data_IF_614476838915
#
_entry.id   IF_614476838915
#
_cell.length_a   1.000
_cell.length_b   1.000
_cell.length_c   1.000
_cell.angle_alpha   90.00
_cell.angle_beta   90.00
_cell.angle_gamma   90.00
#
_symmetry.space_group_name_H-M   'P 1'
#
loop_
_entity.id
_entity.type
_entity.pdbx_description
1 polymer ?
#
# COMPACT_ATOMS: atom_id res chain seq x y z
N UNK A 1 -6.29 4.20 -49.24
CA UNK A 1 -5.64 2.98 -49.46
C UNK A 1 -6.50 2.42 -48.84
N UNK A 2 -6.85 0.80 -49.06
CA UNK A 2 -7.77 -0.24 -48.08
C UNK A 2 -7.29 -0.46 -47.19
N UNK A 3 -6.82 0.15 -45.69
CA UNK A 3 -6.03 -0.58 -44.58
C UNK A 3 -7.26 -1.92 -44.09
N UNK A 4 -7.22 -2.78 -44.11
CA UNK A 4 -7.42 -3.90 -44.46
C UNK A 4 -7.04 -5.23 -44.38
N UNK A 5 -6.55 -5.79 -43.80
CA UNK A 5 -5.64 -7.14 -43.69
C UNK A 5 -6.03 -8.20 -43.27
N UNK A 6 -5.90 -9.63 -43.57
CA UNK A 6 -7.16 -11.22 -43.13
C UNK A 6 -6.04 -11.30 -42.71
N UNK A 7 -6.68 -12.58 -41.41
CA UNK A 7 -6.09 -13.21 -40.52
C UNK A 7 -4.44 -13.25 -40.63
N UNK A 8 -4.54 -14.21 -42.22
CA UNK A 8 -2.85 -14.54 -42.23
C UNK A 8 -1.84 -13.24 -42.88
N UNK A 9 -2.10 -12.14 -43.29
CA UNK A 9 -1.48 -11.30 -43.41
C UNK A 9 -0.84 -10.42 -41.90
N UNK A 10 -2.33 -10.33 -40.90
CA UNK A 10 -2.13 -9.83 -39.43
C UNK A 10 -1.34 -10.79 -38.87
N UNK A 11 -1.36 -11.85 -39.01
CA UNK A 11 -0.79 -12.83 -38.36
C UNK A 11 1.23 -12.72 -38.75
N UNK A 12 1.51 -12.75 -39.68
CA UNK A 12 2.63 -12.43 -40.32
C UNK A 12 3.15 -11.14 -39.76
N UNK A 13 2.29 -10.02 -39.70
CA UNK A 13 3.27 -8.66 -39.21
C UNK A 13 3.01 -8.57 -37.86
N UNK A 14 2.19 -9.45 -37.20
CA UNK A 14 2.54 -9.71 -35.51
C UNK A 14 3.49 -10.87 -34.93
N UNK A 15 4.04 -12.08 -35.89
CA UNK A 15 5.12 -12.66 -35.60
C UNK A 15 4.15 -13.84 -35.06
N UNK A 16 2.64 -14.29 -34.73
CA UNK A 16 2.04 -15.08 -34.39
C UNK A 16 1.27 -15.86 -35.45
N UNK A 17 0.80 -17.08 -34.79
CA UNK A 17 -0.22 -18.02 -35.50
C UNK A 17 -1.30 -17.33 -36.63
N UNK A 18 -1.88 -17.56 -37.40
CA UNK A 18 -2.77 -17.38 -37.85
C UNK A 18 -4.28 -18.01 -36.75
N UNK A 19 -3.82 -18.85 -36.42
CA UNK A 19 -5.18 -19.44 -35.17
C UNK A 19 -5.62 -18.90 -34.41
N UNK A 20 -3.85 -17.87 -33.62
CA UNK A 20 -4.60 -16.89 -32.80
C UNK A 20 -5.07 -15.88 -32.86
N UNK A 21 -4.66 -15.21 -33.88
CA UNK A 21 -4.82 -14.15 -34.70
C UNK A 21 -6.63 -14.58 -34.76
N UNK A 22 -7.39 -15.45 -34.90
CA UNK A 22 -8.72 -15.92 -34.82
C UNK A 22 -9.41 -15.85 -33.71
N UNK A 23 -8.58 -16.69 -32.89
CA UNK A 23 -9.08 -16.73 -31.72
C UNK A 23 -9.93 -15.20 -30.76
N UNK A 24 -8.33 -14.16 -30.80
CA UNK A 24 -8.57 -12.92 -31.04
C UNK A 24 -9.70 -12.37 -31.22
N UNK A 25 -9.82 -12.69 -32.64
CA UNK A 25 -11.19 -12.36 -33.05
C UNK A 25 -12.28 -12.82 -33.11
N UNK A 26 -12.59 -14.29 -32.55
CA UNK A 26 -13.43 -14.57 -32.35
C UNK A 26 -13.83 -14.08 -30.70
N UNK A 27 -13.06 -14.28 -29.21
CA UNK A 27 -13.41 -13.71 -27.99
C UNK A 27 -13.95 -12.04 -27.82
N UNK A 28 -13.80 -11.66 -29.25
CA UNK A 28 -14.39 -9.91 -29.07
C UNK A 28 -14.69 -9.43 -30.18
N UNK A 29 -15.28 -10.52 -31.14
CA UNK A 29 -16.00 -10.48 -32.51
C UNK A 29 -17.16 -9.15 -32.48
N UNK A 30 -17.99 -9.27 -31.58
CA UNK A 30 -19.09 -7.97 -31.75
C UNK A 30 -18.74 -6.98 -31.59
N UNK A 31 -17.81 -6.71 -30.49
CA UNK A 31 -17.16 -5.72 -29.89
C UNK A 31 -15.94 -5.09 -30.85
N UNK A 32 -15.31 -5.54 -31.99
CA UNK A 32 -14.74 -5.72 -33.14
C UNK A 32 -15.33 -5.10 -34.15
N UNK A 33 -16.66 -5.90 -34.67
CA UNK A 33 -17.85 -5.02 -35.52
C UNK A 33 -18.04 -3.87 -35.28
N UNK A 34 -18.78 -3.98 -34.27
CA UNK A 34 -19.24 -2.48 -33.51
C UNK A 34 -18.43 -1.36 -33.64
N UNK A 35 -17.10 -0.96 -33.03
CA UNK A 35 -15.87 -0.30 -33.19
C UNK A 35 -15.14 -0.01 -34.30
N UNK A 36 -15.83 -1.19 -35.52
CA UNK A 36 -15.43 -0.87 -37.17
C UNK A 36 -13.88 -1.31 -37.42
N UNK A 37 -13.42 -2.00 -36.16
CA UNK A 37 -11.87 -2.50 -36.58
C UNK A 37 -11.37 -4.15 -37.02
N UNK A 38 -12.99 -4.82 -36.89
CA UNK A 38 -12.94 -6.02 -37.69
C UNK A 38 -13.84 -6.18 -38.51
N UNK A 39 -14.49 -7.00 -39.72
CA UNK A 39 -15.28 -6.98 -40.31
C UNK A 39 -14.99 -8.38 -41.08
N UNK A 40 -16.09 -8.76 -41.19
CA UNK A 40 -16.64 -10.16 -42.06
C UNK A 40 -16.76 -9.87 -43.41
N UNK A 41 -16.17 -10.47 -44.39
CA UNK A 41 -16.63 -10.05 -45.70
C UNK A 41 -17.49 -11.53 -46.29
N UNK A 42 -18.40 -11.14 -46.80
CA UNK A 42 -18.70 -12.63 -47.93
C UNK A 42 -17.95 -13.21 -48.80
N UNK A 43 -18.59 -14.03 -49.42
CA UNK A 43 -17.92 -14.74 -50.13
C UNK A 43 -18.81 -14.22 -51.30
N UNK A 44 -17.80 -13.68 -52.21
CA UNK A 44 -18.37 -13.52 -53.70
C UNK A 44 -19.03 -14.25 -54.58
N UNK A 45 -19.67 -13.97 -55.36
CA UNK A 45 -20.21 -14.95 -56.11
C UNK A 45 -19.58 -15.89 -57.00
N UNK A 46 -18.00 -15.55 -56.62
CA UNK A 46 -16.70 -16.86 -56.61
C UNK A 46 -17.20 -18.08 -55.98
N UNK A 47 -18.01 -18.45 -55.32
CA UNK A 47 -18.11 -19.59 -54.65
C UNK A 47 -17.13 -19.83 -53.11
N UNK A 48 -16.32 -18.51 -52.89
CA UNK A 48 -15.82 -18.54 -51.88
C UNK A 48 -16.00 -18.73 -50.45
N UNK A 49 -15.21 -19.25 -49.56
CA UNK A 49 -16.13 -18.98 -48.05
C UNK A 49 -15.66 -17.33 -47.41
N UNK A 50 -17.04 -17.02 -46.54
CA UNK A 50 -16.61 -15.71 -45.64
C UNK A 50 -15.51 -15.64 -45.31
N UNK A 51 -14.53 -14.54 -44.99
CA UNK A 51 -13.40 -14.04 -44.35
C UNK A 51 -13.07 -12.93 -43.66
N UNK A 52 -12.30 -12.99 -42.29
CA UNK A 52 -12.38 -12.01 -41.20
C UNK A 52 -11.42 -10.61 -42.50
N UNK A 53 -11.86 -9.81 -41.92
CA UNK A 53 -10.34 -8.77 -42.54
C UNK A 53 -10.67 -7.71 -40.92
N UNK A 54 -9.23 -7.20 -40.89
CA UNK A 54 -8.92 -6.69 -39.71
C UNK A 54 -8.19 -5.40 -40.00
N UNK A 55 -8.50 -4.31 -39.20
CA UNK A 55 -8.17 -2.90 -39.67
C UNK A 55 -6.55 -2.78 -38.96
N UNK A 56 -6.10 -1.92 -39.94
CA UNK A 56 -4.30 -1.90 -39.26
C UNK A 56 -4.65 -1.05 -37.30
N UNK A 57 -5.53 -0.37 -37.57
CA UNK A 57 -5.67 0.71 -36.34
C UNK A 57 -5.68 -0.97 -35.06
N UNK A 58 -6.08 -1.83 -34.94
CA UNK A 58 -6.21 -3.20 -34.58
C UNK A 58 -5.00 -3.63 -34.44
N UNK A 59 -4.12 -4.32 -35.66
CA UNK A 59 -3.11 -4.68 -35.10
C UNK A 59 -2.27 -3.73 -35.04
N UNK A 60 -2.32 -2.12 -34.73
CA UNK A 60 -1.17 -0.92 -33.47
C UNK A 60 -1.82 -1.58 -31.93
N UNK A 61 -2.90 -1.87 -31.95
CA UNK A 61 -3.31 -2.16 -30.75
C UNK A 61 -3.03 -3.54 -30.15
N UNK A 62 -2.97 -4.55 -31.46
CA UNK A 62 -2.40 -5.65 -30.81
C UNK A 62 -1.34 -6.61 -30.93
N UNK A 63 -0.22 -5.43 -31.44
CA UNK A 63 1.18 -5.36 -31.75
C UNK A 63 1.42 -5.24 -29.72
N UNK A 64 1.71 -6.65 -29.36
CA UNK A 64 2.59 -6.29 -27.88
C UNK A 64 3.50 -5.44 -28.14
N UNK A 65 3.81 -4.59 -26.75
CA UNK A 65 5.24 -3.95 -26.73
C UNK A 65 6.37 -5.30 -27.02
N UNK A 66 7.30 -5.42 -27.94
CA UNK A 66 7.98 -5.78 -28.74
C UNK A 66 8.58 -7.23 -27.74
N UNK A 67 8.04 -8.57 -28.02
CA UNK A 67 8.48 -8.85 -26.96
C UNK A 67 10.11 -9.58 -27.01
N UNK A 68 10.83 -8.88 -27.49
CA UNK A 68 12.44 -8.35 -27.59
C UNK A 68 12.72 -6.88 -27.05
N UNK A 69 11.83 -6.21 -26.67
CA UNK A 69 12.05 -4.69 -25.70
C UNK A 69 12.76 -5.24 -24.39
N UNK A 70 14.44 -4.93 -25.19
CA UNK A 70 15.30 -5.67 -23.28
C UNK A 70 14.80 -4.18 -22.44
N UNK A 71 14.66 -3.70 -22.54
CA UNK A 71 13.80 -2.45 -21.40
C UNK A 71 12.48 -3.14 -20.96
N UNK A 72 12.14 -4.03 -21.59
CA UNK A 72 10.55 -4.39 -21.02
C UNK A 72 10.72 -5.01 -19.42
N UNK A 73 11.36 -6.19 -19.48
CA UNK A 73 12.28 -7.08 -18.12
C UNK A 73 12.79 -6.31 -17.01
N UNK A 74 13.76 -5.16 -17.77
CA UNK A 74 14.47 -4.09 -17.06
C UNK A 74 13.56 -3.02 -16.15
N UNK A 75 12.26 -2.75 -16.92
CA UNK A 75 11.34 -1.99 -15.93
C UNK A 75 10.43 -2.95 -15.24
N UNK A 76 10.52 -4.25 -15.02
CA UNK A 76 9.57 -5.01 -13.98
C UNK A 76 10.63 -5.14 -12.97
N UNK A 77 11.88 -5.40 -13.36
CA UNK A 77 13.06 -5.70 -12.33
C UNK A 77 13.16 -4.52 -11.66
N UNK A 78 13.24 -3.28 -12.02
CA UNK A 78 13.25 -1.88 -11.80
C UNK A 78 12.48 -1.42 -11.00
N UNK A 79 11.02 -2.00 -11.36
CA UNK A 79 9.98 -1.83 -10.33
C UNK A 79 9.76 -2.68 -9.17
N UNK A 80 10.10 -3.79 -9.05
CA UNK A 80 10.13 -4.95 -7.94
C UNK A 80 11.47 -4.33 -7.47
N UNK A 81 12.52 -3.99 -8.10
CA UNK A 81 13.31 -3.33 -6.70
C UNK A 81 13.07 -2.24 -5.79
N UNK A 82 12.52 -1.01 -6.93
CA UNK A 82 12.08 -0.14 -6.28
C UNK A 82 10.59 -0.67 -5.33
N UNK A 83 9.61 -1.34 -5.53
CA UNK A 83 9.26 -2.15 -4.10
C UNK A 83 9.70 -2.49 -2.88
N UNK A 84 10.73 -3.36 -3.17
CA UNK A 84 11.27 -3.57 -2.28
C UNK A 84 12.27 -2.83 -1.38
N UNK A 85 12.83 -2.00 -1.96
CA UNK A 85 13.46 -0.44 -1.14
C UNK A 85 12.78 0.07 -0.32
N UNK A 86 11.29 0.42 -1.34
CA UNK A 86 10.40 1.38 -0.16
C UNK A 86 9.98 0.35 0.71
N UNK A 87 9.64 -1.38 0.77
CA UNK A 87 9.36 -1.97 2.03
C UNK A 87 10.47 -1.83 3.13
N UNK A 88 11.56 -2.10 2.58
CA UNK A 88 12.80 -1.71 3.36
C UNK A 88 12.76 -0.95 4.23
N UNK A 89 12.62 0.46 3.22
CA UNK A 89 12.34 1.21 3.84
C UNK A 89 11.09 2.03 4.79
N UNK A 90 10.59 1.48 4.70
CA UNK A 90 9.22 1.34 5.93
C UNK A 90 9.54 0.77 7.13
N UNK A 91 9.97 -0.57 6.74
CA UNK A 91 10.36 -1.52 7.90
C UNK A 91 11.39 -0.50 9.05
N UNK A 92 12.50 -0.27 7.96
CA UNK A 92 13.40 0.53 9.17
C UNK A 92 12.74 1.79 9.89
N UNK A 93 12.21 2.80 9.11
CA UNK A 93 11.42 3.61 9.94
C UNK A 93 10.36 2.75 10.95
N UNK A 94 9.73 1.97 10.83
CA UNK A 94 9.47 1.14 11.85
C UNK A 94 10.28 0.80 12.86
N UNK A 95 11.16 0.47 12.85
CA UNK A 95 11.81 -0.64 13.98
C UNK A 95 12.42 0.60 14.47
N UNK A 96 12.97 2.27 14.01
CA UNK A 96 13.17 3.31 14.61
C UNK A 96 12.12 3.80 15.56
N UNK A 97 10.41 4.22 14.99
CA UNK A 97 9.19 4.30 15.97
C UNK A 97 9.41 3.46 16.91
N UNK A 98 9.35 2.09 16.90
CA UNK A 98 9.26 1.17 17.90
C UNK A 98 10.49 1.36 19.29
N UNK A 99 11.83 1.60 18.65
CA UNK A 99 12.65 2.03 19.73
C UNK A 99 13.09 2.68 20.35
N UNK A 100 12.04 4.17 19.40
CA UNK A 100 11.55 5.69 20.19
C UNK A 100 10.08 5.31 21.37
N UNK A 101 9.73 4.34 20.99
CA UNK A 101 8.04 4.20 21.93
C UNK A 101 8.97 3.50 23.02
N UNK A 102 9.36 2.98 22.55
CA UNK A 102 9.90 2.02 23.86
C UNK A 102 11.45 3.05 25.05
N UNK A 103 11.68 3.66 24.82
CA UNK A 103 12.62 4.73 25.19
C UNK A 103 11.47 5.72 25.56
N UNK A 104 10.66 6.46 25.50
CA UNK A 104 9.89 7.09 26.00
C UNK A 104 9.03 6.69 26.92
N UNK A 105 8.39 4.95 27.21
CA UNK A 105 8.03 4.40 28.29
C UNK A 105 8.75 4.60 29.21
N UNK A 106 10.33 4.27 29.01
CA UNK A 106 10.85 4.12 30.43
C UNK A 106 11.25 4.95 30.75
N UNK A 107 11.06 6.02 30.03
CA UNK A 107 11.26 7.63 30.66
C UNK A 107 9.84 7.91 31.39
N UNK A 108 8.70 7.52 30.72
CA UNK A 108 7.82 7.81 31.69
C UNK A 108 7.75 7.06 32.66
N UNK A 109 8.00 5.74 32.96
CA UNK A 109 7.88 5.09 34.31
C UNK A 109 9.19 5.40 34.91
N UNK A 110 10.02 5.57 34.72
CA UNK A 110 10.62 6.80 35.38
C UNK A 110 10.69 7.72 36.49
N UNK A 111 9.87 8.91 35.48
CA UNK A 111 9.32 10.22 35.67
C UNK A 111 7.64 9.82 37.06
N UNK A 112 7.28 8.43 36.50
CA UNK A 112 6.20 8.08 37.37
C UNK A 112 6.58 7.35 39.10
N UNK A 113 7.97 6.82 39.05
CA UNK A 113 8.75 6.81 40.29
C UNK A 113 9.31 8.33 40.83
N UNK A 114 9.54 9.13 40.49
CA UNK A 114 9.84 10.27 41.24
C UNK A 114 8.74 11.18 41.53
N UNK A 115 7.26 10.97 40.63
CA UNK A 115 6.42 11.51 41.11
C UNK A 115 5.81 11.06 42.44
N UNK A 116 6.28 9.40 42.47
CA UNK A 116 5.60 8.55 43.71
C UNK A 116 6.41 8.79 44.97
N UNK A 117 7.91 9.21 44.78
CA UNK A 117 8.66 9.53 45.75
C UNK A 117 8.83 10.71 46.20
N UNK A 118 8.58 11.26 45.37
CA UNK A 118 7.65 12.91 46.14
C UNK A 118 6.73 13.49 46.82
N UNK A 119 5.35 12.31 46.20
CA UNK A 119 4.45 12.42 47.11
C UNK A 119 4.35 11.93 48.03
N UNK A 120 5.20 10.61 48.61
CA UNK A 120 5.54 10.08 49.79
C UNK A 120 6.67 11.45 50.86
N UNK A 121 7.10 11.83 50.03
CA UNK A 121 8.02 13.12 51.15
C UNK A 121 6.98 14.09 51.12
N UNK A 122 5.93 14.80 50.78
CA UNK A 122 4.91 15.64 50.76
C UNK A 122 4.35 14.92 52.01
N UNK A 123 4.05 13.88 52.12
CA UNK A 123 2.89 13.28 53.15
C UNK A 123 3.73 13.32 54.22
N UNK A 124 5.16 13.22 54.33
CA UNK A 124 6.12 12.90 55.67
C UNK A 124 6.13 14.34 56.36
N UNK A 125 6.57 15.16 55.17
CA UNK A 125 6.62 16.77 55.48
C UNK A 125 5.29 16.96 56.10
N UNK A 126 4.24 16.92 55.79
CA UNK A 126 2.62 17.42 55.97
C UNK A 126 2.57 17.36 57.56
N UNK A 127 3.01 15.53 58.05
CA UNK A 127 2.69 14.89 59.07
C UNK A 127 3.57 15.66 60.12
N UNK A 128 4.81 16.23 59.46
CA UNK A 128 5.94 16.75 60.95
C UNK A 128 5.58 18.09 60.95
N UNK A 129 4.78 18.71 59.79
CA UNK A 129 4.05 20.27 59.89
C UNK A 129 2.93 20.33 61.21
N UNK A 130 2.58 19.05 60.67
CA UNK A 130 1.03 18.74 61.84
C UNK A 130 1.42 18.71 63.61
N UNK A 131 2.48 18.16 63.55
CA UNK A 131 2.98 17.44 64.97
C UNK A 131 3.11 18.87 65.38
N UNK A 132 4.03 19.51 64.85
CA UNK A 132 4.37 20.82 65.17
C UNK A 132 3.64 21.88 65.54
N UNK A 133 2.74 21.80 64.94
CA UNK A 133 1.24 22.44 65.32
C UNK A 133 0.63 22.49 66.11
N UNK A 134 0.57 21.11 66.91
CA UNK A 134 -0.19 20.56 67.72
C UNK A 134 0.51 21.36 69.27
N UNK A 135 -0.76 22.00 69.85
CA UNK A 135 0.16 22.58 71.12
C UNK A 135 0.49 22.06 72.45
N UNK A 136 1.66 22.00 72.87
CA UNK A 136 1.80 21.21 74.20
C UNK A 136 0.51 20.98 74.96
N UNK A 137 0.39 19.90 75.85
CA UNK A 137 -0.72 19.79 76.57
C UNK A 137 -0.48 20.77 77.52
N UNK A 138 -1.60 21.59 77.81
CA UNK A 138 -1.64 21.86 79.15
C UNK A 138 -1.10 21.56 80.37
N UNK A 139 -0.28 22.05 80.80
CA UNK A 139 -0.29 20.92 81.94
C UNK A 139 -1.60 21.56 83.05
N UNK A 140 -2.51 20.35 83.09
CA UNK A 140 -3.57 20.38 84.06
C UNK A 140 -3.41 21.09 85.17
N UNK A 141 -3.76 22.28 85.47
CA UNK A 141 -3.94 23.13 86.86
C UNK A 141 -4.89 22.28 87.76
N UNK A 142 -3.95 21.35 89.29
CA UNK A 142 -4.32 20.50 90.05
C UNK A 142 -5.26 21.66 90.64
N UNK A 143 -6.82 21.20 90.95
CA UNK A 143 -7.30 22.25 91.64
C UNK A 143 -6.73 22.45 93.31
N UNK A 144 -6.56 23.30 93.85
CA UNK A 144 -6.22 23.29 95.34
C UNK A 144 -7.34 22.88 95.97
N UNK A 145 -6.77 22.61 96.98
CA UNK A 145 -7.98 22.01 97.75
C UNK A 145 -8.06 22.96 98.46
N UNK A 146 -9.32 23.50 99.22
CA UNK A 146 -10.08 24.15 99.52
C UNK A 146 -9.97 24.05 100.64
N UNK A 147 -9.61 24.13 102.00
CA UNK A 147 -9.80 23.99 103.39
C UNK A 147 -10.56 25.34 103.97
#
# INVERSE_FOLDING_TARGET
>A
MSDWLSPEQAATVLGITPHAVRERLRRDSDNLISSGLARKVDAGDDGGRSRWQISLDLLKEWFPADPGDPDADLREQLEYTQREAKVFEMEVERIRAQSEIESLQAQLAARDGEIAELKRRIEVLAGAVTALAEPAPVPAKTPASVE
#
